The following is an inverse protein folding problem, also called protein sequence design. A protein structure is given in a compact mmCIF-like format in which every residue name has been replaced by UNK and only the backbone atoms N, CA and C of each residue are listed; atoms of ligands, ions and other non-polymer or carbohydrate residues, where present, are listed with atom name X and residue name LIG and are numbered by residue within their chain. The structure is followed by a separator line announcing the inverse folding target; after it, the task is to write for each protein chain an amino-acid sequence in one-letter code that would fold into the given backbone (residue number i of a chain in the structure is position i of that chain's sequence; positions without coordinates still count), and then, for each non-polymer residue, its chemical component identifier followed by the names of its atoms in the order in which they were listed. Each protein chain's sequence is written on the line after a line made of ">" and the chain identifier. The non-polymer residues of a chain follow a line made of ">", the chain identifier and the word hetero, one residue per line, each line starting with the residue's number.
data_IF_376410146565
#
_entry.id   IF_376410146565
#
_cell.length_a   1.000
_cell.length_b   1.000
_cell.length_c   1.000
_cell.angle_alpha   90.00
_cell.angle_beta   90.00
_cell.angle_gamma   90.00
#
_symmetry.space_group_name_H-M   'P 1'
#
loop_
_entity.id
_entity.type
_entity.pdbx_description
1 polymer ?
#
# COMPACT_ATOMS: atom_id res chain seq x y z
N UNK A 1 -17.61 -3.92 20.99
CA UNK A 1 -17.51 -3.84 19.56
C UNK A 1 -16.74 -3.40 18.47
N UNK A 2 -16.39 -2.01 19.13
CA UNK A 2 -15.43 -1.25 17.89
C UNK A 2 -13.92 -1.13 18.23
N UNK A 3 -13.37 -1.69 19.28
CA UNK A 3 -11.79 -1.24 19.70
C UNK A 3 -10.76 -1.31 18.49
N UNK A 4 -10.99 -2.78 17.51
CA UNK A 4 -10.49 -3.21 16.71
C UNK A 4 -10.35 -1.97 15.37
N UNK A 5 -11.89 -1.12 14.97
CA UNK A 5 -11.46 -0.47 14.09
C UNK A 5 -11.00 1.05 14.62
N UNK A 6 -11.03 1.28 15.98
CA UNK A 6 -10.23 2.62 16.70
C UNK A 6 -8.73 1.81 16.54
N UNK A 7 -8.15 0.58 16.55
CA UNK A 7 -6.63 0.45 16.53
C UNK A 7 -6.18 1.03 14.62
N UNK A 8 -7.06 -0.05 14.10
CA UNK A 8 -7.13 0.69 12.43
C UNK A 8 -6.79 2.07 12.13
N UNK A 9 -7.64 2.76 12.75
CA UNK A 9 -7.85 4.38 12.48
C UNK A 9 -6.79 5.04 12.91
N UNK A 10 -6.24 4.61 14.32
CA UNK A 10 -5.13 5.29 14.78
C UNK A 10 -3.75 4.72 13.85
N UNK A 11 -3.97 4.09 13.35
CA UNK A 11 -2.67 3.31 12.83
C UNK A 11 -1.85 2.57 13.60
N UNK A 12 -2.27 2.06 15.18
CA UNK A 12 -1.82 0.77 15.80
C UNK A 12 -1.83 -0.26 15.05
N UNK A 13 -2.62 -0.32 14.27
CA UNK A 13 -3.05 -1.87 14.06
C UNK A 13 -2.71 -2.02 12.03
N UNK A 14 -2.01 -2.67 11.67
CA UNK A 14 -1.78 -2.56 9.96
C UNK A 14 -1.35 -3.89 10.13
N UNK A 15 -1.34 -4.03 8.30
CA UNK A 15 -1.04 -5.36 8.25
C UNK A 15 0.67 -5.56 8.57
N UNK A 16 1.05 -6.97 8.15
CA UNK A 16 2.18 -7.42 7.95
C UNK A 16 2.30 -8.35 7.25
N UNK A 17 3.70 -7.94 6.75
CA UNK A 17 3.84 -9.41 5.02
C UNK A 17 4.25 -10.24 5.51
N UNK A 18 4.38 -11.44 4.49
CA UNK A 18 5.48 -12.34 5.08
C UNK A 18 6.89 -12.16 4.13
N UNK A 19 7.81 -12.79 5.07
CA UNK A 19 9.28 -12.81 4.84
C UNK A 19 9.64 -12.74 2.93
N UNK A 20 8.99 -13.49 2.44
CA UNK A 20 8.95 -13.67 0.63
C UNK A 20 8.12 -12.36 -0.06
N UNK A 21 7.45 -11.63 0.97
CA UNK A 21 6.77 -10.64 -0.15
C UNK A 21 8.33 -9.94 -0.99
N UNK A 22 7.63 -9.34 -2.41
CA UNK A 22 8.71 -8.50 -2.83
C UNK A 22 8.00 -7.74 -2.46
N UNK A 23 9.18 -6.61 -2.52
CA UNK A 23 9.30 -5.25 -1.98
C UNK A 23 8.74 -4.34 -2.38
N UNK A 24 8.18 -4.81 -4.19
CA UNK A 24 7.10 -3.59 -4.51
C UNK A 24 5.97 -3.96 -4.47
N UNK A 25 5.63 -5.51 -4.14
CA UNK A 25 4.41 -5.63 -3.86
C UNK A 25 3.72 -5.12 -2.24
N UNK A 26 4.93 -4.91 -1.16
CA UNK A 26 4.68 -4.44 0.39
C UNK A 26 4.56 -2.47 -0.55
N UNK A 27 5.45 -1.93 -1.22
CA UNK A 27 5.34 -0.85 -1.49
C UNK A 27 4.15 -0.23 -1.63
N UNK A 28 3.29 -0.82 -3.01
CA UNK A 28 2.25 -0.82 -3.57
C UNK A 28 1.08 -1.05 -2.29
N UNK A 29 1.29 -2.31 -1.66
CA UNK A 29 -0.06 -2.26 -0.56
C UNK A 29 -0.35 -1.41 0.37
N UNK A 30 1.57 -0.81 0.74
CA UNK A 30 1.21 0.25 1.77
C UNK A 30 0.56 2.10 1.42
N UNK A 31 0.63 1.92 -0.10
CA UNK A 31 0.11 2.61 -1.23
C UNK A 31 -1.03 2.83 -0.75
N UNK A 32 -1.80 1.67 -0.65
CA UNK A 32 -3.31 1.24 -0.37
C UNK A 32 -3.57 1.96 0.95
N UNK A 33 -2.91 1.39 1.37
CA UNK A 33 -2.94 1.51 3.13
C UNK A 33 -2.88 2.92 3.33
N UNK A 34 -2.37 4.38 2.94
CA UNK A 34 -2.52 5.10 3.29
C UNK A 34 -3.66 5.60 4.49
N UNK A 35 -3.05 5.96 5.71
CA UNK A 35 -4.38 6.60 6.41
C UNK A 35 -4.92 8.05 5.91
N UNK A 36 -4.32 8.75 4.90
CA UNK A 36 -5.07 9.94 4.23
C UNK A 36 -6.08 9.27 3.32
N UNK A 37 -7.46 8.51 3.21
CA UNK A 37 -7.87 8.72 1.48
C UNK A 37 -7.60 9.58 0.41
N UNK A 38 -7.19 10.58 0.33
CA UNK A 38 -6.97 11.10 -0.77
C UNK A 38 -5.84 10.80 -1.37
N UNK A 39 -4.82 10.17 -0.15
CA UNK A 39 -3.51 9.50 -1.07
C UNK A 39 -3.49 8.46 -1.17
N UNK A 40 -4.24 7.45 -1.14
CA UNK A 40 -4.71 6.28 -1.82
C UNK A 40 -4.54 6.48 -3.35
N UNK A 41 -3.95 5.23 -3.97
CA UNK A 41 -4.58 5.11 -5.51
C UNK A 41 -6.04 4.62 -5.89
N UNK A 42 -5.95 4.93 -6.93
CA UNK A 42 -7.18 3.98 -7.67
C UNK A 42 -7.37 2.90 -7.78
N UNK A 43 -7.66 2.02 -7.89
CA UNK A 43 -7.85 0.29 -8.57
C UNK A 43 -7.33 0.59 -10.14
N UNK A 44 -7.74 1.74 -10.70
CA UNK A 44 -6.58 1.72 -12.35
C UNK A 44 -5.08 2.24 -11.89
N UNK A 45 -5.10 3.06 -10.84
CA UNK A 45 -3.56 3.34 -10.84
C UNK A 45 -2.70 2.00 -10.07
N UNK A 46 -3.69 1.39 -9.53
CA UNK A 46 -3.12 -0.05 -8.61
C UNK A 46 -2.57 -1.19 -9.80
N UNK A 47 -3.34 -1.14 -10.81
CA UNK A 47 -3.45 -2.12 -11.98
C UNK A 47 -2.20 -1.66 -12.68
N UNK A 48 -2.19 -0.71 -12.79
CA UNK A 48 -1.03 0.36 -13.56
C UNK A 48 0.32 -0.39 -12.91
N UNK A 49 0.55 -0.13 -12.14
CA UNK A 49 1.47 -0.60 -11.00
C UNK A 49 2.16 -1.69 -10.76
N UNK A 50 0.50 -2.87 -10.63
CA UNK A 50 1.01 -3.99 -10.69
C UNK A 50 1.55 -4.67 -12.06
N UNK A 51 1.43 -4.00 -13.26
CA UNK A 51 1.54 -4.20 -14.54
C UNK A 51 2.64 -3.70 -14.99
N UNK A 52 3.40 -3.26 -14.06
CA UNK A 52 4.94 -2.16 -14.64
C UNK A 52 4.18 -0.83 -15.17
N UNK A 53 3.52 -0.58 -15.32
CA UNK A 53 2.82 0.49 -17.08
C UNK A 53 3.04 1.81 -16.10
N UNK A 54 3.25 2.05 -14.70
CA UNK A 54 3.64 3.35 -14.18
C UNK A 54 4.82 4.61 -14.76
N UNK A 55 4.56 5.32 -15.06
CA UNK A 55 5.51 6.53 -16.10
C UNK A 55 6.39 7.03 -14.57
N UNK A 56 6.78 6.67 -13.44
CA UNK A 56 7.66 6.71 -12.31
C UNK A 56 9.03 5.81 -12.11
N UNK A 57 8.94 5.37 -13.66
CA UNK A 57 10.14 3.93 -13.91
C UNK A 57 11.48 5.36 -14.02
N UNK A 58 11.47 5.49 -12.47
CA UNK A 58 13.99 5.64 -12.16
C UNK A 58 13.54 5.65 -10.88
N UNK A 59 13.79 4.33 -10.82
CA UNK A 59 14.49 4.16 -9.20
C UNK A 59 13.47 3.71 -7.88
N UNK A 60 13.14 2.83 -8.21
CA UNK A 60 12.58 1.72 -7.45
C UNK A 60 13.69 0.17 -7.20
N UNK A 61 14.69 0.58 -7.55
CA UNK A 61 15.73 -0.24 -7.20
C UNK A 61 16.47 0.54 -6.31
N UNK A 62 17.07 0.68 -5.44
CA UNK A 62 17.53 0.62 -4.23
C UNK A 62 17.33 -0.41 -3.16
#
# INVERSE_FOLDING_TARGET
>A
MWQVAGMIVSGKLRPTFCDGCPKWIECVAGMCLQGDPNKRPSASEVVNMLLGRSTADQGWYD
#
